data_IF_627978295195
#
_entry.id   IF_627978295195
#
_cell.length_a   1.000
_cell.length_b   1.000
_cell.length_c   1.000
_cell.angle_alpha   90.00
_cell.angle_beta   90.00
_cell.angle_gamma   90.00
#
_symmetry.space_group_name_H-M   'P 1'
#
loop_
_entity.id
_entity.type
_entity.pdbx_description
1 polymer ?
#
# COMPACT_ATOMS: atom_id res chain seq x y z
N UNK A 1 14.78 1.49 28.37
CA UNK A 1 13.97 1.74 28.20
C UNK A 1 13.91 1.61 27.27
N UNK A 2 13.17 1.42 27.10
CA UNK A 2 12.51 1.48 26.99
C UNK A 2 11.89 2.12 25.50
N UNK A 3 11.73 1.81 25.86
CA UNK A 3 11.07 1.69 24.82
C UNK A 3 10.23 2.59 24.78
N UNK A 4 9.81 3.61 23.73
CA UNK A 4 8.87 4.67 23.65
C UNK A 4 8.26 4.40 22.70
N UNK A 5 7.94 2.87 22.26
CA UNK A 5 6.75 2.99 20.97
C UNK A 5 5.27 3.10 21.73
N UNK A 6 4.85 3.95 20.96
CA UNK A 6 2.93 3.66 21.35
C UNK A 6 2.52 2.66 20.74
N UNK A 7 1.88 2.33 22.09
CA UNK A 7 0.83 0.36 21.35
C UNK A 7 0.21 1.10 20.45
N UNK A 8 -0.24 2.28 20.13
CA UNK A 8 -1.48 2.83 18.70
C UNK A 8 -0.70 2.63 17.80
N UNK A 9 0.84 2.53 17.69
CA UNK A 9 1.53 2.73 16.51
C UNK A 9 2.14 1.47 16.25
N UNK A 10 2.10 0.63 17.24
CA UNK A 10 2.54 -0.89 16.72
C UNK A 10 1.26 -1.49 16.53
N UNK A 11 0.46 -1.03 16.58
CA UNK A 11 -1.00 -1.62 16.57
C UNK A 11 -1.12 -1.40 15.13
N UNK A 12 -0.82 -0.21 14.34
CA UNK A 12 -0.88 0.31 13.30
C UNK A 12 0.17 -0.64 12.40
N UNK A 13 0.98 -0.41 12.88
CA UNK A 13 2.24 -1.87 11.87
C UNK A 13 1.70 -3.11 11.98
N UNK A 14 0.90 -3.39 12.85
CA UNK A 14 0.60 -4.79 12.60
C UNK A 14 -0.28 -4.90 11.60
N UNK A 15 -1.31 -3.75 11.49
CA UNK A 15 -2.54 -3.35 11.06
C UNK A 15 -1.83 -3.86 8.77
N UNK A 16 -0.83 -3.13 9.39
CA UNK A 16 -0.25 -2.80 7.93
C UNK A 16 0.45 -4.18 7.33
N UNK A 17 0.77 -4.66 8.07
CA UNK A 17 1.72 -6.13 7.67
C UNK A 17 0.95 -6.94 7.25
N UNK A 18 0.05 -7.45 8.58
CA UNK A 18 -0.79 -8.48 8.38
C UNK A 18 -2.66 -8.69 7.66
N UNK A 19 -2.91 -6.89 7.47
CA UNK A 19 -4.19 -6.96 6.57
C UNK A 19 -4.09 -5.86 5.14
N UNK A 20 -2.86 -5.27 5.19
CA UNK A 20 -2.63 -4.43 3.68
C UNK A 20 -1.51 -4.98 2.98
N UNK A 21 -0.51 -5.67 3.99
CA UNK A 21 0.48 -5.73 2.93
C UNK A 21 0.28 -7.32 2.23
N UNK A 22 -0.68 -8.30 2.88
CA UNK A 22 -0.95 -9.39 1.59
C UNK A 22 -1.94 -9.02 1.11
N UNK A 23 -2.85 -8.16 1.44
CA UNK A 23 -3.68 -7.56 0.18
C UNK A 23 -3.47 -7.07 -1.20
N UNK A 24 -1.78 -6.35 -0.89
CA UNK A 24 -1.25 -5.51 -2.12
C UNK A 24 -0.18 -6.48 -2.95
N UNK A 25 -0.13 -7.42 -1.84
CA UNK A 25 0.92 -8.72 -2.24
C UNK A 25 0.08 -9.70 -3.83
N UNK A 26 -1.10 -9.29 -2.80
CA UNK A 26 -2.07 -10.29 -4.31
C UNK A 26 -2.76 -9.46 -5.35
N UNK A 27 -2.49 -8.24 -5.03
CA UNK A 27 -2.95 -6.97 -6.44
C UNK A 27 -1.66 -7.55 -7.29
N UNK A 28 -0.38 -7.43 -6.36
CA UNK A 28 0.44 -7.57 -7.27
C UNK A 28 0.89 -8.45 -8.45
N UNK A 29 0.56 -9.90 -7.85
CA UNK A 29 0.44 -11.02 -8.03
C UNK A 29 -0.56 -11.16 -8.91
N UNK A 30 -1.96 -10.80 -8.92
CA UNK A 30 -2.64 -10.66 -10.09
C UNK A 30 -2.82 -9.64 -11.60
N UNK A 31 -1.80 -8.78 -11.35
CA UNK A 31 -1.23 -8.27 -12.31
C UNK A 31 0.27 -8.60 -13.02
N UNK A 32 0.46 -9.49 -12.32
CA UNK A 32 2.20 -10.08 -12.87
C UNK A 32 1.85 -10.53 -14.30
N UNK A 33 2.80 -9.57 -15.20
CA UNK A 33 2.75 -10.17 -16.63
C UNK A 33 1.66 -9.15 -17.32
N UNK A 34 0.84 -8.22 -16.54
CA UNK A 34 0.22 -7.18 -17.26
C UNK A 34 1.25 -5.91 -17.59
N UNK A 35 1.29 -5.92 -19.02
CA UNK A 35 2.25 -5.19 -19.38
C UNK A 35 1.60 -3.48 -19.66
N UNK A 36 0.83 -3.51 -19.74
CA UNK A 36 -0.04 -1.75 -19.72
C UNK A 36 0.25 -1.20 -18.32
N UNK A 37 0.74 -1.76 -17.26
CA UNK A 37 1.20 -1.29 -15.72
C UNK A 37 2.39 -2.15 -15.25
N UNK A 38 2.16 -0.65 -14.56
CA UNK A 38 3.29 -1.23 -13.78
C UNK A 38 3.38 -0.78 -12.36
N UNK A 39 3.33 -2.04 -11.13
CA UNK A 39 2.99 -1.73 -10.01
C UNK A 39 4.43 -2.06 -8.59
N UNK A 40 4.53 -1.39 -7.74
CA UNK A 40 5.83 -1.92 -7.33
C UNK A 40 5.23 -1.59 -5.43
N UNK A 41 5.82 -2.40 -5.14
CA UNK A 41 5.41 -2.08 -3.69
C UNK A 41 7.02 -1.75 -2.85
N UNK A 42 6.89 -1.06 -1.66
CA UNK A 42 8.17 -0.73 -1.01
C UNK A 42 7.53 -1.02 0.42
N UNK A 43 8.46 -1.73 1.35
CA UNK A 43 8.04 -1.61 2.72
C UNK A 43 9.07 -1.23 3.62
N UNK A 44 9.07 -0.54 4.64
CA UNK A 44 9.86 -0.23 5.80
C UNK A 44 10.73 -1.18 6.40
N UNK A 45 11.98 -0.99 6.83
CA UNK A 45 12.64 -1.81 7.17
C UNK A 45 11.87 -2.59 8.47
N UNK A 46 11.21 -1.47 9.61
CA UNK A 46 10.32 -2.02 10.33
C UNK A 46 8.93 -2.16 10.35
N UNK A 47 8.49 -1.92 9.08
CA UNK A 47 7.08 -2.00 9.24
C UNK A 47 6.27 -0.88 9.20
N UNK A 48 7.21 0.48 8.83
CA UNK A 48 6.62 1.55 9.44
C UNK A 48 5.50 2.47 7.99
N UNK A 49 5.69 1.72 7.04
CA UNK A 49 4.94 2.24 6.25
C UNK A 49 5.18 1.11 5.12
N UNK A 50 4.15 1.27 3.80
CA UNK A 50 4.41 0.63 2.75
C UNK A 50 3.92 1.77 1.38
N UNK A 51 5.07 1.71 0.85
CA UNK A 51 4.91 2.73 -0.50
C UNK A 51 4.20 1.55 -2.25
N UNK A 52 3.20 2.33 -2.65
CA UNK A 52 3.07 1.32 -3.69
C UNK A 52 2.85 3.01 -4.85
N UNK A 53 3.62 1.93 -5.96
CA UNK A 53 3.73 3.32 -6.71
C UNK A 53 3.04 2.38 -8.38
N UNK A 54 1.82 2.70 -9.32
CA UNK A 54 1.73 2.18 -9.96
C UNK A 54 1.45 3.18 -11.17
N UNK A 55 1.76 2.70 -12.53
CA UNK A 55 1.45 3.59 -13.62
C UNK A 55 1.08 3.25 -15.11
N UNK A 56 0.73 3.21 -15.42
CA UNK A 56 -0.19 2.93 -17.31
C UNK A 56 0.69 3.92 -18.09
N UNK A 57 0.90 4.90 -17.47
CA UNK A 57 1.78 5.92 -18.38
C UNK A 57 1.96 7.12 -17.63
N UNK A 58 3.05 8.25 -18.33
CA UNK A 58 3.79 8.90 -17.57
C UNK A 58 2.69 10.26 -17.18
N UNK A 59 1.42 10.43 -18.16
CA UNK A 59 0.29 11.10 -17.13
C UNK A 59 -0.69 10.06 -16.05
N UNK A 60 -0.59 8.73 -16.45
CA UNK A 60 -1.37 8.24 -15.37
C UNK A 60 -0.77 7.28 -14.35
N UNK A 61 -0.29 7.87 -13.36
CA UNK A 61 0.46 7.30 -12.24
C UNK A 61 -0.40 7.64 -10.84
N UNK A 62 -0.16 6.25 -9.74
CA UNK A 62 -0.22 6.70 -8.70
C UNK A 62 0.28 6.49 -7.93
N UNK A 63 0.43 6.89 -6.20
CA UNK A 63 1.73 7.13 -5.64
C UNK A 63 1.35 6.98 -4.24
N UNK A 64 1.46 5.93 -3.61
CA UNK A 64 0.72 6.35 -1.78
C UNK A 64 1.50 5.78 -0.86
N UNK A 65 1.72 6.27 -0.42
CA UNK A 65 2.57 6.01 1.27
C UNK A 65 1.48 5.73 2.17
N UNK A 66 1.72 4.33 3.03
CA UNK A 66 0.67 4.05 3.67
C UNK A 66 1.47 3.96 4.75
N UNK A 67 1.63 4.71 5.94
CA UNK A 67 2.48 5.53 7.02
C UNK A 67 1.40 4.82 8.22
N UNK A 68 2.14 4.26 9.12
CA UNK A 68 1.92 3.41 10.61
C UNK A 68 1.35 4.99 11.38
N UNK A 69 1.32 6.35 10.85
CA UNK A 69 1.31 7.32 11.28
C UNK A 69 -0.29 8.10 11.08
N UNK A 70 -0.75 7.57 10.05
CA UNK A 70 -1.87 7.41 9.54
C UNK A 70 -3.03 6.74 9.94
N UNK A 71 -4.34 7.30 10.13
CA UNK A 71 -5.80 6.48 11.00
C UNK A 71 -5.34 5.24 9.67
N UNK A 72 -6.47 4.51 10.51
CA UNK A 72 -7.24 3.31 9.80
C UNK A 72 -8.00 3.46 8.73
N UNK A 73 -8.91 4.48 8.35
CA UNK A 73 -9.61 4.96 7.75
C UNK A 73 -8.82 6.19 6.30
N UNK A 74 -7.88 6.76 6.92
CA UNK A 74 -7.01 6.93 5.98
C UNK A 74 -6.06 5.71 4.85
N UNK A 75 -6.15 5.12 5.69
CA UNK A 75 -5.68 4.14 4.91
C UNK A 75 -6.01 3.06 4.10
N UNK A 76 -7.19 3.03 4.75
CA UNK A 76 -8.41 2.08 4.03
C UNK A 76 -8.61 2.80 2.61
N UNK A 77 -8.96 4.55 2.49
CA UNK A 77 -9.54 5.25 1.63
C UNK A 77 -8.06 5.14 1.15
N UNK A 78 -7.01 5.56 0.95
CA UNK A 78 -6.14 5.32 -0.05
C UNK A 78 -6.16 3.78 -0.71
N UNK A 79 -6.31 2.88 -0.13
CA UNK A 79 -6.00 1.51 -0.69
C UNK A 79 -7.51 1.23 -1.46
N UNK A 80 -8.87 2.42 -1.32
CA UNK A 80 -9.74 2.33 -2.14
C UNK A 80 -9.99 2.96 -3.88
N UNK A 81 -9.02 3.93 -3.24
CA UNK A 81 -8.23 4.83 -4.52
C UNK A 81 -7.55 3.70 -5.38
N UNK A 82 -6.78 3.31 -4.92
CA UNK A 82 -5.76 1.86 -5.39
C UNK A 82 -6.39 1.11 -6.55
N UNK A 83 -7.01 1.01 -5.56
CA UNK A 83 -8.42 -0.23 -6.18
C UNK A 83 -9.24 0.01 -7.68
N UNK A 84 -9.89 1.45 -7.22
CA UNK A 84 -10.11 2.27 -8.43
C UNK A 84 -9.31 2.25 -9.34
N UNK A 85 -8.24 2.88 -9.13
CA UNK A 85 -7.10 2.87 -10.49
C UNK A 85 -7.18 1.88 -10.95
N UNK A 86 -6.57 1.07 -10.57
CA UNK A 86 -6.29 -0.66 -11.20
C UNK A 86 -7.03 -0.68 -11.82
N UNK A 87 -8.35 -0.57 -11.77
CA UNK A 87 -9.96 -1.45 -12.12
C UNK A 87 -10.25 -0.10 -13.55
N UNK A 88 -10.33 0.63 -13.31
CA UNK A 88 -10.50 1.74 -14.21
C UNK A 88 -9.00 1.24 -15.25
N UNK A 89 -8.09 0.95 -15.12
CA UNK A 89 -6.76 0.81 -15.96
C UNK A 89 -6.74 -0.65 -16.37
N UNK A 90 -7.35 -1.39 -16.25
CA UNK A 90 -7.37 -3.07 -16.51
C UNK A 90 -8.26 -3.77 -16.73
N UNK A 91 -9.80 -2.90 -16.75
CA UNK A 91 -10.82 -3.60 -17.15
C UNK A 91 -10.72 -3.41 -18.80
#
# INVERSE_FOLDING_TARGET
MKKLENPKLEECRDYLRSKILPRLQEMQRDLFGNEKLIFEISVGKKGEYISVYTNVSADDALYLNLSCVDSREEIDSELADLTDFIKEHTA
#
